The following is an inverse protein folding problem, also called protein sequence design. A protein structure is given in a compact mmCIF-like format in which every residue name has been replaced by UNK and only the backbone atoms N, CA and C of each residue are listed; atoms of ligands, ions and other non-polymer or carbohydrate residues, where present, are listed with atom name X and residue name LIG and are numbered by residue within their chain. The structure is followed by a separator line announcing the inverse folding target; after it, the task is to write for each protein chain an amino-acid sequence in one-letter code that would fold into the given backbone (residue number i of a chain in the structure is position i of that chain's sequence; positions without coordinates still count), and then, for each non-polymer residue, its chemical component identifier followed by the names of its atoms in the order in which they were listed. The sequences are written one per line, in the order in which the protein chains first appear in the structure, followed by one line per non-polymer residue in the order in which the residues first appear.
data_IF_916161797318
#
_entry.id   IF_916161797318
#
_cell.length_a   1.000
_cell.length_b   1.000
_cell.length_c   1.000
_cell.angle_alpha   90.00
_cell.angle_beta   90.00
_cell.angle_gamma   90.00
#
_symmetry.space_group_name_H-M   'P 1'
#
loop_
_entity.id
_entity.type
_entity.pdbx_description
1 polymer ?
#
# COMPACT_ATOMS: atom_id res chain seq x y z
N UNK A 1 2.35 -15.90 7.98
CA UNK A 1 1.43 -15.17 7.66
C UNK A 1 2.81 -13.84 8.10
N UNK A 2 2.58 -13.05 7.66
CA UNK A 2 3.11 -11.28 7.62
C UNK A 2 2.61 -10.43 8.27
N UNK A 3 2.86 -9.76 9.14
CA UNK A 3 2.19 -8.91 10.52
C UNK A 3 2.83 -7.41 9.37
N UNK A 4 2.38 -6.02 9.45
CA UNK A 4 2.83 -4.43 8.74
C UNK A 4 1.92 -4.10 9.51
N UNK A 5 2.44 -2.64 9.52
CA UNK A 5 1.87 -1.25 10.03
C UNK A 5 1.71 -0.63 8.88
N UNK A 6 -0.06 -0.53 8.74
CA UNK A 6 -0.41 0.46 7.26
C UNK A 6 -1.02 1.74 8.26
N UNK A 7 -0.60 3.06 8.33
CA UNK A 7 -0.52 3.89 8.49
C UNK A 7 -0.51 4.14 10.79
N UNK A 8 0.49 3.21 10.66
CA UNK A 8 0.45 2.82 12.15
C UNK A 8 -0.81 1.90 12.90
N UNK A 9 -1.94 1.40 11.65
CA UNK A 9 -2.62 0.24 12.04
C UNK A 9 -1.97 -1.16 11.84
N UNK A 10 -1.82 -2.30 12.50
CA UNK A 10 -1.63 -3.57 12.70
C UNK A 10 -2.03 -4.18 11.90
N UNK A 11 -1.55 -4.80 10.24
CA UNK A 11 -2.58 -5.56 9.68
C UNK A 11 -1.62 -6.80 9.47
N UNK A 12 -2.24 -8.13 9.45
CA UNK A 12 -1.88 -9.39 9.11
C UNK A 12 -2.51 -9.61 7.86
N UNK A 13 -1.17 -10.31 6.89
CA UNK A 13 -1.27 -10.41 5.35
C UNK A 13 -1.07 -12.42 5.57
N UNK A 14 -1.18 -12.77 4.11
CA UNK A 14 -0.69 -14.23 3.86
C UNK A 14 0.66 -13.83 2.69
N UNK A 15 1.67 -14.63 3.30
CA UNK A 15 2.93 -14.13 2.57
C UNK A 15 2.48 -14.60 0.74
N UNK A 16 3.14 -13.64 -0.07
CA UNK A 16 3.15 -13.41 -1.31
C UNK A 16 1.84 -12.16 -1.53
N UNK A 17 1.18 -11.69 -0.64
CA UNK A 17 0.00 -10.74 -0.84
C UNK A 17 0.98 -9.10 -1.02
N UNK A 18 0.42 -8.73 -2.10
CA UNK A 18 1.35 -7.24 -2.32
C UNK A 18 0.44 -6.58 -1.39
N UNK A 19 1.55 -5.53 -1.36
CA UNK A 19 0.91 -4.22 -0.55
C UNK A 19 -0.63 -3.31 -1.22
N UNK A 20 -0.72 -3.17 -2.48
CA UNK A 20 -1.47 -2.98 -2.92
C UNK A 20 -2.98 -4.05 -2.37
N UNK A 21 -2.92 -5.02 -2.41
CA UNK A 21 -3.81 -5.73 -1.43
C UNK A 21 -3.95 -5.69 -0.49
N UNK A 22 -3.03 -5.82 0.17
CA UNK A 22 -2.80 -5.30 1.81
C UNK A 22 -3.23 -4.43 2.72
N UNK A 23 -3.87 -2.71 1.39
CA UNK A 23 -4.19 -1.50 1.40
C UNK A 23 -5.42 -2.09 1.39
N UNK A 24 -6.22 -2.87 0.23
CA UNK A 24 -7.37 -2.68 0.03
C UNK A 24 -8.45 -4.01 1.18
N UNK A 25 -7.56 -5.10 1.79
CA UNK A 25 -7.92 -4.96 3.09
C UNK A 25 -7.94 -5.09 4.28
N UNK A 26 -7.21 -3.64 4.78
CA UNK A 26 -6.90 -3.00 5.14
C UNK A 26 -8.39 -1.41 5.39
N UNK A 27 -9.22 -1.36 4.06
CA UNK A 27 -10.01 -0.96 3.90
C UNK A 27 -9.42 0.88 3.47
N UNK A 28 -7.77 0.74 3.02
CA UNK A 28 -7.17 2.26 2.86
C UNK A 28 -7.31 2.48 1.36
N UNK A 29 -6.92 3.74 1.36
CA UNK A 29 -6.25 3.89 -0.13
C UNK A 29 -5.10 4.22 -0.11
N UNK A 30 -4.10 4.02 -1.20
CA UNK A 30 -2.60 4.77 -1.73
C UNK A 30 -2.64 6.06 -1.05
N UNK A 31 -2.86 6.97 -2.06
CA UNK A 31 -2.80 8.24 -2.07
C UNK A 31 -3.62 9.37 -1.87
N UNK A 32 -3.68 10.75 -1.58
CA UNK A 32 -4.54 11.18 -2.19
C UNK A 32 -4.91 12.12 -3.56
N UNK A 33 -5.25 12.32 -4.38
CA UNK A 33 -5.15 13.70 -5.02
C UNK A 33 -4.82 14.97 -4.89
N UNK A 34 -4.85 15.71 -6.04
CA UNK A 34 -4.35 17.05 -5.60
C UNK A 34 -6.04 17.87 -5.37
N UNK A 35 -6.95 17.37 -4.96
CA UNK A 35 -8.15 17.63 -5.35
C UNK A 35 -9.05 16.94 -3.75
N UNK A 36 -8.16 16.02 -3.27
CA UNK A 36 -8.34 15.21 -2.00
C UNK A 36 -8.92 14.03 -2.32
N UNK A 37 -9.26 13.49 -3.65
CA UNK A 37 -9.49 12.35 -3.91
C UNK A 37 -8.96 11.30 -3.76
N UNK A 38 -9.53 9.97 -2.70
CA UNK A 38 -9.01 8.98 -2.32
C UNK A 38 -8.03 8.08 -3.55
N UNK A 39 -7.15 7.75 -4.13
CA UNK A 39 -6.51 6.91 -5.45
C UNK A 39 -6.33 5.53 -4.87
N UNK A 40 -6.52 4.51 -5.33
CA UNK A 40 -6.49 3.12 -5.28
C UNK A 40 -5.46 2.71 -6.59
N UNK A 41 -4.82 1.24 -6.37
CA UNK A 41 -4.69 0.68 -7.42
C UNK A 41 -5.24 0.29 -8.49
N UNK A 42 -5.76 1.24 -9.57
CA UNK A 42 -6.11 0.97 -11.18
C UNK A 42 -5.71 -0.23 -12.07
N UNK A 43 -4.14 0.27 -12.30
CA UNK A 43 -3.80 -0.75 -13.66
C UNK A 43 -3.57 -2.11 -12.78
N UNK A 44 -2.47 -2.15 -12.15
CA UNK A 44 -2.18 -3.68 -11.06
C UNK A 44 -0.48 -3.50 -11.93
N UNK A 45 -0.29 -2.86 -12.95
CA UNK A 45 0.77 -3.07 -13.96
C UNK A 45 1.98 -1.74 -13.23
N UNK A 46 1.68 -0.61 -12.43
CA UNK A 46 2.33 0.30 -11.80
C UNK A 46 2.71 1.39 -13.34
N UNK A 47 1.90 1.43 -14.08
CA UNK A 47 1.85 1.87 -14.84
C UNK A 47 0.79 3.62 -14.72
N UNK A 48 -0.03 3.51 -14.27
CA UNK A 48 -1.11 4.44 -13.66
C UNK A 48 -0.50 5.51 -12.43
N UNK A 49 0.73 4.81 -11.85
CA UNK A 49 0.90 5.79 -10.40
C UNK A 49 0.40 5.89 -9.58
N UNK A 50 -0.84 5.19 -9.69
CA UNK A 50 -1.96 5.49 -8.35
C UNK A 50 -2.30 5.16 -6.93
N UNK A 51 -1.52 3.72 -7.33
CA UNK A 51 -0.56 2.74 -6.18
C UNK A 51 0.51 3.74 -5.58
N UNK A 52 1.00 4.94 -5.44
CA UNK A 52 2.18 5.12 -4.64
C UNK A 52 2.37 5.32 -3.42
N UNK A 53 2.98 4.62 -2.67
CA UNK A 53 2.79 4.47 -1.25
C UNK A 53 4.50 5.18 -0.40
N UNK A 54 4.47 5.27 0.73
CA UNK A 54 5.90 5.45 1.18
C UNK A 54 5.76 3.87 2.07
N UNK A 55 6.70 3.59 1.95
CA UNK A 55 7.64 2.45 2.79
C UNK A 55 8.69 2.54 3.54
N UNK A 56 8.99 2.29 4.82
CA UNK A 56 10.08 2.85 5.59
C UNK A 56 10.66 4.32 4.83
N UNK A 57 9.77 5.18 4.78
CA UNK A 57 10.49 6.18 4.34
C UNK A 57 10.39 6.51 2.47
N UNK A 58 10.82 5.28 1.92
CA UNK A 58 10.44 5.13 0.28
C UNK A 58 9.42 4.94 -0.31
N UNK A 59 9.73 5.89 -1.22
CA UNK A 59 8.33 6.08 -2.36
C UNK A 59 8.62 5.01 -3.35
N UNK A 60 7.20 3.91 -3.04
CA UNK A 60 6.95 2.61 -4.42
C UNK A 60 5.99 2.36 -4.28
N UNK A 61 5.90 1.80 -5.43
CA UNK A 61 4.70 1.19 -6.07
C UNK A 61 3.68 -0.05 -5.16
N UNK A 62 2.82 0.04 -4.99
CA UNK A 62 1.85 -0.69 -4.20
C UNK A 62 1.59 -1.89 -4.76
N UNK A 63 1.33 -1.89 -6.08
CA UNK A 63 1.20 -2.98 -6.72
C UNK A 63 2.46 -4.09 -7.01
N UNK A 64 3.20 -3.55 -7.28
CA UNK A 64 4.88 -4.30 -7.78
C UNK A 64 5.61 -4.39 -6.36
N UNK A 65 4.94 -4.36 -5.19
CA UNK A 65 5.70 -4.64 -3.57
C UNK A 65 5.17 -5.60 -3.31
N UNK A 66 5.52 -6.63 -2.40
CA UNK A 66 4.75 -7.56 -2.00
C UNK A 66 5.04 -7.19 -0.49
N UNK A 67 4.47 -7.47 0.47
CA UNK A 67 4.54 -7.29 2.32
C UNK A 67 5.53 -8.22 2.81
N UNK A 68 6.58 -7.59 3.71
CA UNK A 68 7.33 -7.97 4.55
C UNK A 68 7.10 -7.72 5.97
N UNK A 69 7.83 -8.69 6.72
CA UNK A 69 7.41 -8.56 7.97
C UNK A 69 7.69 -7.10 8.74
N UNK A 70 7.12 -6.45 9.53
CA UNK A 70 7.68 -5.24 10.34
C UNK A 70 7.66 -3.98 9.30
N UNK A 71 7.42 -4.09 7.98
CA UNK A 71 7.12 -3.40 6.96
C UNK A 71 6.25 -2.10 7.29
N UNK A 72 6.24 -0.71 7.34
CA UNK A 72 5.62 0.50 8.12
C UNK A 72 5.02 1.31 6.40
N UNK A 73 4.23 0.95 6.15
CA UNK A 73 3.35 1.63 4.57
C UNK A 73 2.54 3.19 5.41
N UNK A 74 2.77 4.15 4.71
CA UNK A 74 2.25 5.18 4.51
C UNK A 74 1.67 5.76 3.66
N UNK A 75 0.44 6.07 3.56
CA UNK A 75 -0.70 6.41 2.69
C UNK A 75 -0.23 8.58 2.88
N UNK A 76 -0.62 8.77 1.33
CA UNK A 76 0.13 10.36 1.60
C UNK A 76 -0.98 11.02 0.90
#
# INVERSE_FOLDING_TARGET
MIQLFINGQSVSVIEGTSVAAALAQAKSYSRLSVCGEKRTPFCGMGVCQECRVNINGLRVLACQTLCQQDMKVETQ
#
